data_IF_131765232425
#
_entry.id   IF_131765232425
#
_cell.length_a   1.000
_cell.length_b   1.000
_cell.length_c   1.000
_cell.angle_alpha   90.00
_cell.angle_beta   90.00
_cell.angle_gamma   90.00
#
_symmetry.space_group_name_H-M   'P 1'
#
loop_
_entity.id
_entity.type
_entity.pdbx_description
1 polymer ?
#
# COMPACT_ATOMS: atom_id res chain seq x y z
N UNK A 1 14.28 -4.86 11.28
CA UNK A 1 13.93 -3.18 10.77
C UNK A 1 12.58 -2.92 11.79
N UNK A 2 13.23 -1.57 12.77
CA UNK A 2 12.56 -1.12 13.60
C UNK A 2 12.13 0.70 13.17
N UNK A 3 12.77 0.73 12.59
CA UNK A 3 12.57 2.26 11.73
C UNK A 3 11.33 2.97 11.93
N UNK A 4 10.07 2.41 11.36
CA UNK A 4 8.80 2.77 11.28
C UNK A 4 7.99 1.82 12.00
N UNK A 5 7.07 1.77 12.72
CA UNK A 5 6.21 1.10 13.55
C UNK A 5 4.91 1.14 12.59
N UNK A 6 4.37 -0.35 12.76
CA UNK A 6 3.71 -0.61 11.88
C UNK A 6 2.24 0.12 12.09
N UNK A 7 2.31 0.51 13.37
CA UNK A 7 0.81 1.35 13.97
C UNK A 7 1.06 2.19 12.93
N UNK A 8 1.48 2.93 12.66
CA UNK A 8 1.40 4.35 11.76
C UNK A 8 0.48 4.36 11.14
N UNK A 9 0.56 3.00 9.66
CA UNK A 9 -0.29 2.95 8.82
C UNK A 9 -1.42 2.92 9.63
N UNK A 10 -1.82 1.85 10.08
CA UNK A 10 -3.00 1.74 11.25
C UNK A 10 -3.81 3.00 11.54
N UNK A 11 -2.61 3.56 12.17
CA UNK A 11 -3.56 5.13 12.78
C UNK A 11 -4.04 6.05 11.47
N UNK A 12 -2.96 5.98 10.27
CA UNK A 12 -3.45 6.45 9.48
C UNK A 12 -4.62 6.56 8.73
N UNK A 13 -4.89 5.00 8.74
CA UNK A 13 -5.96 4.90 8.10
C UNK A 13 -7.44 4.57 8.57
N UNK A 14 -7.42 4.61 10.23
CA UNK A 14 -8.33 4.94 11.05
C UNK A 14 -8.97 6.25 11.10
N UNK A 15 -7.89 7.02 10.98
CA UNK A 15 -8.14 8.75 10.49
C UNK A 15 -9.01 8.84 9.95
N UNK A 16 -8.63 7.88 8.40
CA UNK A 16 -9.02 8.86 7.22
C UNK A 16 -10.45 7.81 7.08
N UNK A 17 -10.66 6.44 7.83
CA UNK A 17 -12.00 6.35 7.67
C UNK A 17 -13.01 6.95 8.48
N UNK A 18 -12.94 7.52 9.35
CA UNK A 18 -13.85 8.19 10.68
C UNK A 18 -15.11 8.67 10.30
N UNK A 19 -15.02 8.51 9.52
CA UNK A 19 -16.36 9.64 8.81
C UNK A 19 -17.05 8.73 7.35
N UNK A 20 -16.58 7.83 6.78
CA UNK A 20 -16.74 7.34 5.44
C UNK A 20 -17.41 5.89 5.49
N UNK A 21 -18.74 5.51 5.46
CA UNK A 21 -19.20 4.52 4.78
C UNK A 21 -17.98 3.53 3.90
N UNK A 22 -17.24 2.24 4.50
CA UNK A 22 -16.48 2.01 3.55
C UNK A 22 -16.82 0.49 3.79
N UNK A 23 -16.32 -0.58 2.61
CA UNK A 23 -16.35 -1.61 2.71
C UNK A 23 -14.62 -2.11 2.14
N UNK A 24 -14.25 -2.91 3.15
CA UNK A 24 -12.80 -3.08 3.25
C UNK A 24 -12.74 -4.70 2.32
N UNK A 25 -11.44 -4.46 1.55
CA UNK A 25 -11.41 -5.86 1.16
C UNK A 25 -9.94 -6.22 1.37
N UNK A 26 -9.76 -7.56 1.49
CA UNK A 26 -8.02 -7.89 1.70
C UNK A 26 -7.82 -8.83 0.75
N UNK A 27 -6.50 -8.85 0.22
CA UNK A 27 -5.60 -9.45 -0.61
C UNK A 27 -4.74 -9.41 -0.01
N UNK A 28 -4.10 -10.85 -0.07
CA UNK A 28 -2.73 -11.53 0.25
C UNK A 28 -2.23 -12.16 -0.93
N UNK A 29 -1.13 -11.87 -0.80
CA UNK A 29 0.46 -12.28 -2.41
C UNK A 29 1.29 -12.30 -2.05
N UNK A 30 2.23 -12.59 -2.98
CA UNK A 30 3.76 -12.16 -2.97
C UNK A 30 3.85 -11.39 -4.98
N UNK A 31 5.13 -10.45 -4.56
CA UNK A 31 5.52 -9.77 -5.62
C UNK A 31 5.93 -11.01 -6.52
N UNK A 32 6.29 -10.19 -7.56
CA UNK A 32 7.45 -11.14 -8.69
C UNK A 32 8.57 -11.44 -8.37
N UNK A 33 9.41 -10.82 -7.52
CA UNK A 33 10.72 -10.88 -6.46
C UNK A 33 10.42 -11.88 -5.13
N UNK A 34 9.02 -12.23 -5.01
CA UNK A 34 8.82 -13.13 -3.79
C UNK A 34 8.20 -12.90 -2.62
N UNK A 35 8.73 -11.14 -2.04
CA UNK A 35 8.17 -10.86 -1.43
C UNK A 35 6.30 -10.86 -0.63
N UNK A 36 6.13 -11.92 0.67
CA UNK A 36 4.46 -11.76 0.49
C UNK A 36 4.11 -10.68 1.15
N UNK A 37 3.06 -9.81 1.10
CA UNK A 37 2.35 -9.04 1.27
C UNK A 37 0.73 -9.00 1.28
N UNK A 38 0.06 -8.34 2.62
CA UNK A 38 -1.05 -8.05 2.41
C UNK A 38 -1.63 -7.00 2.08
N UNK A 39 -2.80 -6.56 1.32
CA UNK A 39 -3.46 -5.55 0.79
C UNK A 39 -5.10 -5.45 1.08
N UNK A 40 -5.14 -4.03 1.78
CA UNK A 40 -6.61 -3.72 2.81
C UNK A 40 -6.76 -2.77 1.52
N UNK A 41 -7.61 -2.61 0.75
CA UNK A 41 -8.51 -1.94 0.26
C UNK A 41 -10.07 -1.26 0.31
N UNK A 42 -10.02 -0.02 0.55
CA UNK A 42 -11.51 0.37 1.74
C UNK A 42 -11.89 1.10 0.16
N UNK A 43 -12.95 0.49 -0.42
CA UNK A 43 -13.91 1.23 -1.27
C UNK A 43 -15.18 2.10 -0.78
N UNK A 44 -15.57 2.84 -1.49
CA UNK A 44 -17.03 3.60 -1.79
C UNK A 44 -17.94 2.70 -1.84
N UNK A 45 -19.25 3.59 -1.82
CA UNK A 45 -20.40 2.63 -2.20
C UNK A 45 -20.77 2.35 -3.68
N UNK A 46 -19.51 3.26 -4.57
CA UNK A 46 -19.80 2.82 -5.80
C UNK A 46 -18.44 2.07 -6.41
N UNK A 47 -18.16 1.70 -5.24
CA UNK A 47 -17.20 0.74 -5.87
C UNK A 47 -15.55 1.21 -6.09
N UNK A 48 -15.24 2.30 -5.76
CA UNK A 48 -14.01 3.08 -6.18
C UNK A 48 -13.17 3.34 -4.87
N UNK A 49 -11.75 2.74 -5.23
CA UNK A 49 -11.07 2.67 -4.08
C UNK A 49 -10.51 4.02 -3.67
N UNK A 50 -10.68 4.27 -1.62
CA UNK A 50 -10.50 5.78 -1.38
C UNK A 50 -9.39 5.39 -0.51
N UNK A 51 -8.81 3.97 0.31
CA UNK A 51 -7.56 4.14 0.53
C UNK A 51 -7.35 2.70 0.36
N UNK A 52 -6.47 2.67 0.25
CA UNK A 52 -4.77 1.17 0.17
C UNK A 52 -4.38 1.21 1.12
N UNK A 53 -3.78 0.22 2.23
CA UNK A 53 -2.72 -0.12 3.30
C UNK A 53 -2.25 -1.03 2.64
N UNK A 54 -0.69 -1.40 2.55
CA UNK A 54 0.12 -2.44 2.35
C UNK A 54 1.00 -2.69 3.27
N UNK A 55 0.93 -3.97 3.59
CA UNK A 55 1.62 -4.42 4.67
C UNK A 55 2.78 -5.18 3.73
N UNK A 56 4.06 -5.36 3.93
CA UNK A 56 5.08 -6.11 3.26
C UNK A 56 5.88 -6.60 4.27
N UNK A 57 5.40 -8.78 4.22
CA UNK A 57 6.10 -9.19 5.41
C UNK A 57 7.27 -9.85 5.02
N UNK A 58 8.04 -9.09 5.88
CA UNK A 58 9.94 -9.41 5.74
C UNK A 58 10.84 -8.41 5.50
N UNK A 59 9.93 -7.42 4.52
CA UNK A 59 10.83 -6.24 4.35
C UNK A 59 11.72 -4.89 5.67
N UNK A 60 12.86 -4.96 4.60
CA UNK A 60 13.51 -3.70 6.09
C UNK A 60 13.06 -1.96 5.40
N UNK A 61 13.63 -1.45 6.35
CA UNK A 61 13.61 0.10 5.85
C UNK A 61 14.21 0.61 4.58
N UNK A 62 13.95 -0.18 3.25
CA UNK A 62 14.02 0.16 2.07
C UNK A 62 12.63 0.48 1.07
N UNK A 63 12.77 1.29 0.10
CA UNK A 63 11.89 1.54 -1.04
C UNK A 63 11.70 0.43 -1.86
N UNK A 64 10.45 0.10 -1.31
CA UNK A 64 9.57 -1.38 -2.16
C UNK A 64 9.89 -1.57 -3.70
N UNK A 65 10.18 -2.42 -4.50
CA UNK A 65 10.86 -2.90 -5.85
C UNK A 65 11.90 -1.84 -6.14
N UNK A 66 11.53 -1.15 -6.89
CA UNK A 66 13.12 -0.31 -7.82
C UNK A 66 13.63 -1.00 -8.49
N UNK A 67 14.56 -0.19 -8.95
CA UNK A 67 15.86 -0.48 -9.49
C UNK A 67 16.87 -1.43 -8.54
N UNK A 68 17.64 -2.60 -9.21
CA UNK A 68 18.90 -3.36 -8.34
C UNK A 68 19.69 -2.62 -8.30
N UNK A 69 19.83 -1.43 -9.13
CA UNK A 69 21.02 -0.35 -8.78
C UNK A 69 20.70 0.54 -7.84
N UNK A 70 19.72 0.87 -7.22
CA UNK A 70 19.30 1.57 -6.20
C UNK A 70 19.94 1.19 -4.95
N UNK A 71 20.74 2.39 -3.44
CA UNK A 71 21.15 1.39 -2.79
C UNK A 71 20.45 1.46 -1.43
N UNK A 72 18.78 1.68 -1.75
CA UNK A 72 17.73 2.07 -0.14
C UNK A 72 16.74 1.53 -1.37
N UNK A 73 16.74 0.36 -1.82
CA UNK A 73 15.06 -0.28 -2.45
C UNK A 73 15.70 -1.67 -2.60
N UNK A 74 14.76 -2.43 -2.06
CA UNK A 74 14.04 -3.63 -2.00
C UNK A 74 13.31 -4.14 -3.36
N UNK A 75 14.08 -4.72 -4.58
CA UNK A 75 13.65 -5.13 -5.58
C UNK A 75 12.60 -6.89 -4.80
N UNK A 76 12.78 -6.99 -4.27
CA UNK A 76 12.23 -8.43 -4.05
C UNK A 76 10.36 -8.23 -3.73
N UNK A 77 10.14 -6.62 -3.22
CA UNK A 77 9.12 -5.73 -2.65
C UNK A 77 7.82 -6.03 -4.28
N UNK A 78 6.85 -5.83 -4.08
CA UNK A 78 5.96 -4.88 -5.05
C UNK A 78 6.38 -3.60 -5.45
N UNK A 79 6.28 -3.18 -6.52
CA UNK A 79 6.88 -1.77 -7.42
C UNK A 79 5.54 -0.66 -6.57
N UNK A 80 6.64 0.10 -5.54
CA UNK A 80 5.71 0.79 -4.92
C UNK A 80 5.39 2.24 -5.75
N UNK A 81 6.44 2.84 -6.52
CA UNK A 81 5.97 3.67 -7.12
C UNK A 81 5.22 3.96 -8.30
N UNK A 82 4.58 2.64 -9.12
CA UNK A 82 3.63 2.17 -9.75
C UNK A 82 2.48 1.87 -9.23
N UNK A 83 2.46 1.79 -7.47
CA UNK A 83 1.08 1.14 -7.10
C UNK A 83 0.85 2.15 -6.38
N UNK A 84 1.51 3.24 -6.47
CA UNK A 84 0.85 4.70 -5.92
C UNK A 84 0.01 5.50 -7.11
N UNK A 85 0.95 5.06 -8.37
CA UNK A 85 0.79 6.04 -9.58
C UNK A 85 -0.97 5.24 -10.10
N UNK A 86 -0.76 3.99 -10.41
CA UNK A 86 -2.12 3.65 -10.06
C UNK A 86 -3.29 3.68 -9.53
N UNK A 87 -2.84 3.70 -8.17
CA UNK A 87 -4.18 4.01 -7.02
C UNK A 87 -4.18 6.20 -7.54
N UNK A 88 -3.42 6.61 -7.59
CA UNK A 88 -3.98 8.05 -7.59
C UNK A 88 -4.71 8.46 -9.13
N UNK A 89 -3.91 7.84 -10.27
CA UNK A 89 -4.74 7.89 -11.68
C UNK A 89 -5.49 7.38 -11.45
N UNK A 90 -6.31 6.15 -10.94
CA UNK A 90 -7.81 5.64 -10.77
C UNK A 90 -8.47 6.72 -10.13
N UNK A 91 -8.24 7.36 -9.29
CA UNK A 91 -9.22 8.84 -8.41
C UNK A 91 -8.88 9.68 -9.09
N UNK A 92 -9.72 10.17 -10.26
CA UNK A 92 -9.56 11.60 -11.17
C UNK A 92 -9.68 12.39 -9.71
N UNK A 93 -8.82 13.69 -10.17
CA UNK A 93 -9.24 14.82 -8.67
C UNK A 93 -10.60 15.24 -9.11
N UNK A 94 -11.64 15.37 -7.51
CA UNK A 94 -13.03 15.58 -7.70
C UNK A 94 -12.72 17.02 -7.98
N UNK A 95 -13.46 17.75 -9.48
CA UNK A 95 -13.34 18.65 -9.75
C UNK A 95 -14.57 19.43 -8.53
#
# INVERSE_FOLDING_TARGET
DSTVHPLNADQVIAQAKADARLHTTVIKGAAPGGMPFTKSVALDEAGRPLLEQWTLHGAGHAWSGGSNAGTYTDPNGPDASREMARFFLQCPPRA
#
